data_IF_837455270807
#
_entry.id   IF_837455270807
#
_cell.length_a   1.000
_cell.length_b   1.000
_cell.length_c   1.000
_cell.angle_alpha   90.00
_cell.angle_beta   90.00
_cell.angle_gamma   90.00
#
_symmetry.space_group_name_H-M   'P 1'
#
loop_
_entity.id
_entity.type
_entity.pdbx_description
1 polymer ?
#
# COMPACT_ATOMS: atom_id res chain seq x y z
N UNK A 1 -14.86 9.94 5.57
CA UNK A 1 -14.10 8.64 5.00
C UNK A 1 -14.26 7.74 5.98
N UNK A 2 -13.59 7.58 6.73
CA UNK A 2 -12.55 6.72 7.51
C UNK A 2 -14.01 6.27 8.48
N UNK A 3 -14.94 6.75 9.03
CA UNK A 3 -16.05 6.19 9.75
C UNK A 3 -16.72 5.42 8.75
N UNK A 4 -16.85 5.65 7.89
CA UNK A 4 -17.79 5.43 6.67
C UNK A 4 -17.01 3.57 6.52
N UNK A 5 -15.28 3.75 6.52
CA UNK A 5 -14.82 2.29 6.55
C UNK A 5 -15.27 1.66 7.46
N UNK A 6 -15.11 1.98 8.44
CA UNK A 6 -14.95 1.38 10.08
C UNK A 6 -16.10 0.29 10.11
N UNK A 7 -17.30 0.48 9.64
CA UNK A 7 -18.68 0.33 9.86
C UNK A 7 -18.74 -1.09 8.68
N UNK A 8 -17.90 -0.94 7.77
CA UNK A 8 -18.67 -1.95 6.56
C UNK A 8 -18.16 -3.57 7.74
N UNK A 9 -19.09 -4.23 7.11
CA UNK A 9 -18.71 -5.90 7.11
C UNK A 9 -17.90 -6.56 6.67
N UNK A 10 -17.68 -6.03 5.43
CA UNK A 10 -16.73 -6.89 4.20
C UNK A 10 -15.22 -6.58 5.37
N UNK A 11 -14.99 -5.98 5.99
CA UNK A 11 -13.69 -5.93 6.82
C UNK A 11 -13.80 -6.16 8.52
N UNK A 12 -12.97 -6.63 9.16
CA UNK A 12 -13.31 -6.53 10.69
C UNK A 12 -11.57 -6.48 11.11
N UNK A 13 -11.45 -6.07 12.52
CA UNK A 13 -10.20 -5.89 13.29
C UNK A 13 -9.17 -4.73 12.54
N UNK A 14 -10.31 -3.24 12.50
CA UNK A 14 -9.24 -2.24 11.78
C UNK A 14 -7.94 -1.58 12.59
N UNK A 15 -7.31 -1.07 12.59
CA UNK A 15 -5.93 -0.79 13.10
C UNK A 15 -5.65 0.70 12.32
N UNK A 16 -5.78 1.71 12.85
CA UNK A 16 -5.24 3.10 12.79
C UNK A 16 -3.55 3.18 12.16
N UNK A 17 -3.15 3.19 11.61
CA UNK A 17 -1.74 2.74 11.46
C UNK A 17 -0.95 4.65 11.47
N UNK A 18 -1.30 5.39 11.14
CA UNK A 18 -0.71 6.70 11.53
C UNK A 18 -1.72 7.78 10.68
N UNK A 19 -2.21 8.91 11.22
CA UNK A 19 -2.70 10.24 10.58
C UNK A 19 -2.01 11.42 11.02
N UNK A 20 -1.50 12.12 10.18
CA UNK A 20 -0.78 13.15 10.61
C UNK A 20 -0.73 14.73 9.34
N UNK A 21 -0.39 15.66 9.12
CA UNK A 21 -0.43 16.60 8.08
C UNK A 21 0.42 16.35 7.10
N UNK A 22 0.03 15.65 5.83
CA UNK A 22 0.50 15.16 4.84
C UNK A 22 1.54 16.29 4.41
N UNK A 23 2.98 16.41 4.19
CA UNK A 23 3.54 17.85 3.37
C UNK A 23 3.12 18.09 1.87
N UNK A 24 3.22 16.24 1.32
CA UNK A 24 2.41 16.41 -0.12
C UNK A 24 1.67 15.58 -0.80
N UNK A 25 0.85 15.59 -1.84
CA UNK A 25 -0.13 14.77 -1.77
C UNK A 25 0.32 13.46 -2.68
N UNK A 26 1.28 12.33 -2.51
CA UNK A 26 2.30 11.57 -3.19
C UNK A 26 1.20 10.31 -3.84
N UNK A 27 0.23 10.20 -3.68
CA UNK A 27 -0.94 9.31 -4.53
C UNK A 27 -1.84 10.00 -5.11
N UNK A 28 -1.74 11.47 -5.50
CA UNK A 28 -2.77 12.24 -6.34
C UNK A 28 -3.06 12.08 -7.98
N UNK A 29 -2.33 10.80 -8.54
CA UNK A 29 -2.54 10.36 -9.29
C UNK A 29 -4.34 9.18 -9.53
N UNK A 30 -4.23 8.61 -8.48
CA UNK A 30 -5.58 8.10 -8.44
C UNK A 30 -6.68 8.55 -7.70
N UNK A 31 -8.33 8.65 -7.33
CA UNK A 31 -8.65 8.69 -6.40
C UNK A 31 -8.85 7.31 -5.24
N UNK A 32 -8.05 6.08 -5.90
CA UNK A 32 -8.27 4.80 -5.18
C UNK A 32 -7.16 3.84 -6.69
N UNK A 33 -6.08 3.45 -5.96
CA UNK A 33 -5.65 2.53 -6.22
C UNK A 33 -5.61 0.89 -5.84
N UNK A 34 -5.58 0.28 -6.36
CA UNK A 34 -5.79 -1.23 -6.12
C UNK A 34 -4.43 -2.13 -6.57
N UNK A 35 -3.84 -2.84 -5.69
CA UNK A 35 -2.49 -3.39 -6.06
C UNK A 35 -3.25 -4.89 -5.78
N UNK A 36 -2.72 -5.77 -6.90
CA UNK A 36 -2.93 -7.47 -6.61
C UNK A 36 -1.50 -7.17 -6.42
N UNK A 37 -1.27 -8.83 -5.49
CA UNK A 37 -0.11 -9.69 -5.32
C UNK A 37 0.07 -10.68 -6.06
N UNK A 38 0.60 -10.16 -7.53
CA UNK A 38 0.82 -10.70 -8.91
C UNK A 38 2.63 -11.29 -7.77
N UNK A 39 2.93 -12.44 -8.92
CA UNK A 39 4.53 -12.69 -8.90
C UNK A 39 5.34 -11.89 -8.68
N UNK A 40 5.50 -10.71 -9.69
CA UNK A 40 6.39 -9.43 -9.76
C UNK A 40 6.22 -8.72 -8.22
N UNK A 41 4.92 -8.32 -7.97
CA UNK A 41 4.54 -7.86 -6.57
C UNK A 41 5.11 -8.35 -5.19
N UNK A 42 5.20 -9.75 -5.10
CA UNK A 42 5.42 -10.61 -3.92
C UNK A 42 7.05 -10.25 -3.62
N UNK A 43 8.18 -10.25 -5.02
CA UNK A 43 9.14 -9.44 -4.80
C UNK A 43 9.56 -8.63 -4.09
N UNK A 44 8.80 -7.72 -3.95
CA UNK A 44 8.80 -6.00 -3.63
C UNK A 44 8.00 -6.19 -1.68
N UNK A 45 7.27 -7.24 -1.91
CA UNK A 45 6.59 -7.77 -0.45
C UNK A 45 7.37 -8.11 0.30
N UNK A 46 8.77 -9.30 -0.12
CA UNK A 46 9.62 -9.49 0.29
C UNK A 46 11.00 -8.99 1.17
N UNK A 47 10.91 -7.53 0.50
CA UNK A 47 11.72 -6.76 0.92
C UNK A 47 11.34 -5.44 1.89
N UNK A 48 9.89 -5.35 2.74
CA UNK A 48 9.26 -5.34 3.67
C UNK A 48 8.46 -6.14 4.56
N UNK A 49 8.24 -7.08 4.37
CA UNK A 49 8.19 -8.39 5.11
C UNK A 49 8.94 -8.93 5.87
N UNK A 50 8.58 -9.46 7.13
CA UNK A 50 9.64 -9.74 8.15
C UNK A 50 9.92 -11.79 7.64
N UNK A 51 8.24 -12.12 6.87
CA UNK A 51 8.21 -13.08 6.00
C UNK A 51 8.33 -13.19 4.90
N UNK A 52 7.29 -14.29 4.22
CA UNK A 52 7.27 -14.62 2.79
C UNK A 52 6.15 -13.80 2.47
N UNK A 53 5.05 -13.17 2.93
CA UNK A 53 4.01 -12.93 2.98
C UNK A 53 3.57 -11.03 3.43
N UNK A 54 2.67 -10.87 2.90
CA UNK A 54 2.41 -9.54 3.28
C UNK A 54 1.84 -9.20 4.17
N UNK A 55 2.05 -9.28 5.69
CA UNK A 55 1.47 -8.67 6.95
C UNK A 55 1.40 -7.31 7.32
N UNK A 56 0.61 -6.14 7.11
CA UNK A 56 0.58 -5.17 6.93
C UNK A 56 0.80 -4.85 8.53
N UNK A 57 0.29 -5.97 9.64
CA UNK A 57 0.25 -5.79 10.86
C UNK A 57 1.45 -5.47 11.56
N UNK A 58 2.57 -5.90 10.71
CA UNK A 58 4.20 -6.38 11.58
C UNK A 58 4.97 -5.64 11.38
N UNK A 59 4.28 -4.30 10.15
CA UNK A 59 4.77 -3.30 9.70
C UNK A 59 4.43 -1.92 10.38
N UNK A 60 5.59 -0.80 10.38
CA UNK A 60 5.74 0.58 10.41
C UNK A 60 5.18 1.28 9.85
N UNK A 61 4.47 2.35 10.11
CA UNK A 61 3.68 3.15 9.33
C UNK A 61 4.59 3.29 8.15
N UNK A 62 6.12 4.23 8.49
CA UNK A 62 6.99 4.33 7.31
C UNK A 62 7.35 3.52 6.90
N UNK A 63 7.33 2.17 6.79
CA UNK A 63 7.57 1.05 6.04
C UNK A 63 6.44 0.70 5.18
N UNK A 64 5.35 0.67 6.09
CA UNK A 64 3.99 0.75 4.61
C UNK A 64 3.94 1.81 4.22
N UNK A 65 4.11 3.21 3.96
CA UNK A 65 4.57 4.32 3.27
C UNK A 65 5.72 4.11 2.04
N UNK A 66 6.83 3.78 2.59
CA UNK A 66 7.73 3.54 1.54
C UNK A 66 7.17 1.65 1.01
N UNK A 67 6.75 0.71 1.07
CA UNK A 67 6.15 0.07 0.25
C UNK A 67 5.34 0.47 -0.49
N UNK A 68 4.49 1.35 -0.41
CA UNK A 68 2.85 1.68 -0.98
C UNK A 68 3.87 2.83 -2.06
N UNK A 69 4.67 3.24 -2.18
CA UNK A 69 5.25 4.03 -2.98
C UNK A 69 6.31 3.36 -4.14
N UNK A 70 6.97 1.96 -3.01
CA UNK A 70 7.39 1.53 -4.45
C UNK A 70 6.68 0.35 -5.18
N UNK A 71 5.26 0.23 -4.51
CA UNK A 71 4.00 -0.61 -5.72
C UNK A 71 3.84 0.57 -6.52
N UNK A 72 4.14 2.12 -6.44
CA UNK A 72 3.64 3.09 -7.33
C UNK A 72 4.52 3.24 -8.24
N UNK A 73 6.04 3.47 -8.20
CA UNK A 73 7.07 3.22 -9.19
C UNK A 73 7.13 2.22 -10.15
N UNK A 74 6.68 0.90 -9.07
CA UNK A 74 7.09 -0.17 -10.11
C UNK A 74 5.68 -0.20 -11.16
N UNK A 75 4.67 0.52 -10.89
CA UNK A 75 3.75 0.54 -11.94
C UNK A 75 3.71 1.08 -13.15
N UNK A 76 5.00 2.79 -13.00
CA UNK A 76 4.61 3.35 -13.70
C UNK A 76 6.42 2.52 -14.99
N UNK A 77 7.08 1.62 -14.19
CA UNK A 77 7.75 1.42 -15.53
C UNK A 77 7.38 0.43 -15.98
N UNK A 78 6.44 -0.47 -15.42
CA UNK A 78 5.86 -1.63 -16.30
C UNK A 78 4.96 -0.65 -17.08
N UNK A 79 4.72 0.61 -17.00
CA UNK A 79 3.34 0.95 -18.15
C UNK A 79 4.26 1.82 -19.43
N UNK A 80 5.39 1.86 -18.93
CA UNK A 80 6.65 2.81 -19.40
C UNK A 80 7.24 1.50 -20.81
N UNK A 81 7.52 0.10 -20.15
CA UNK A 81 8.39 -0.85 -20.86
C UNK A 81 6.92 -1.27 -21.88
N UNK A 82 5.73 -0.99 -21.53
CA UNK A 82 4.62 -1.44 -22.65
C UNK A 82 4.51 -1.08 -23.97
N UNK A 83 5.18 -0.15 -24.55
CA UNK A 83 5.27 0.48 -25.30
C UNK A 83 5.94 0.12 -26.76
#
# INVERSE_FOLDING_TARGET
VLARIMRSDAHHKFELVFFEPATERIFSDWSMAYYHASKDEQDIVKKFSIGDTFNPREMSADSLITFMRYLEMARHVSAVHSI
#
